data_IF_930058418429
#
_entry.id   IF_930058418429
#
_cell.length_a   1.000
_cell.length_b   1.000
_cell.length_c   1.000
_cell.angle_alpha   90.00
_cell.angle_beta   90.00
_cell.angle_gamma   90.00
#
_symmetry.space_group_name_H-M   'P 1'
#
loop_
_entity.id
_entity.type
_entity.pdbx_description
1 polymer ?
#
# COMPACT_ATOMS: atom_id res chain seq x y z
N UNK A 1 18.76 7.49 3.24
CA UNK A 1 18.35 6.64 2.45
C UNK A 1 17.53 5.93 2.72
N UNK A 2 16.62 4.99 1.83
CA UNK A 2 15.34 4.40 1.98
C UNK A 2 16.39 3.10 2.34
N UNK A 3 16.20 1.94 3.35
CA UNK A 3 16.39 0.63 3.02
C UNK A 3 15.47 -0.08 2.43
N UNK A 4 16.03 -1.26 2.28
CA UNK A 4 15.14 -1.94 1.45
C UNK A 4 15.66 -3.63 1.28
N UNK A 5 14.93 -4.63 0.72
CA UNK A 5 15.17 -6.14 0.98
C UNK A 5 15.70 -6.41 -0.96
N UNK A 6 16.41 -6.68 -0.93
CA UNK A 6 16.73 -7.62 -1.93
C UNK A 6 16.70 -9.29 -1.72
N UNK A 7 15.76 -9.88 -2.72
CA UNK A 7 15.37 -11.29 -2.65
C UNK A 7 15.66 -11.77 -3.96
N UNK A 8 16.55 -13.16 -4.22
CA UNK A 8 16.72 -13.44 -5.56
C UNK A 8 16.25 -15.02 -5.26
N UNK A 9 15.34 -15.44 -6.25
CA UNK A 9 14.27 -16.65 -6.53
C UNK A 9 15.32 -17.71 -7.06
N UNK A 10 16.50 -17.42 -7.63
CA UNK A 10 17.47 -18.52 -8.65
C UNK A 10 18.51 -19.01 -7.71
N UNK A 11 18.94 -18.52 -6.09
CA UNK A 11 19.85 -18.54 -5.19
C UNK A 11 19.37 -19.96 -4.09
N UNK A 12 17.72 -19.43 -3.95
CA UNK A 12 17.08 -19.66 -3.07
C UNK A 12 16.61 -20.93 -2.98
N UNK A 13 17.30 -22.07 -1.72
CA UNK A 13 17.28 -23.25 -1.48
C UNK A 13 16.19 -23.60 -0.92
N UNK A 14 14.96 -22.86 -0.78
CA UNK A 14 13.61 -23.14 0.22
C UNK A 14 13.92 -23.74 1.53
N UNK A 15 14.77 -23.22 2.54
CA UNK A 15 15.20 -23.92 3.82
C UNK A 15 14.29 -23.42 4.82
N UNK A 16 13.54 -22.20 4.34
CA UNK A 16 12.10 -21.67 5.25
C UNK A 16 12.97 -20.55 6.41
N UNK A 17 14.49 -20.78 6.74
CA UNK A 17 15.05 -20.60 7.88
C UNK A 17 14.85 -18.97 8.14
N UNK A 18 14.41 -18.15 6.82
CA UNK A 18 13.75 -17.12 6.95
C UNK A 18 12.21 -16.53 7.56
N UNK A 19 11.52 -17.51 7.50
CA UNK A 19 10.31 -18.27 7.98
C UNK A 19 10.34 -18.05 9.58
N UNK A 20 11.05 -18.44 9.95
CA UNK A 20 11.66 -19.35 11.33
C UNK A 20 12.35 -17.97 12.59
N UNK A 21 13.27 -17.34 11.29
CA UNK A 21 13.36 -16.41 11.90
C UNK A 21 12.43 -14.83 12.29
N UNK A 22 11.84 -14.60 11.56
CA UNK A 22 10.70 -14.13 10.94
C UNK A 22 9.71 -14.25 12.22
N UNK A 23 9.50 -15.11 12.63
CA UNK A 23 8.91 -15.59 14.04
C UNK A 23 8.84 -15.75 15.12
N UNK A 24 10.48 -15.72 15.24
CA UNK A 24 11.24 -15.77 16.47
C UNK A 24 11.57 -13.95 17.11
N UNK A 25 11.62 -13.45 15.96
CA UNK A 25 11.39 -11.66 16.17
C UNK A 25 10.08 -11.47 16.49
N UNK A 26 9.01 -11.90 15.72
CA UNK A 26 7.93 -11.38 15.92
C UNK A 26 6.94 -12.02 17.10
N UNK A 27 7.53 -12.61 17.68
CA UNK A 27 6.91 -13.64 18.69
C UNK A 27 5.99 -14.47 18.75
N UNK A 28 6.22 -14.86 17.34
CA UNK A 28 4.65 -15.88 16.75
C UNK A 28 5.48 -17.15 17.06
N UNK A 29 4.31 -18.18 16.61
CA UNK A 29 4.50 -19.57 17.14
C UNK A 29 4.65 -20.02 15.74
N UNK A 30 5.64 -21.19 15.70
CA UNK A 30 6.48 -21.49 14.56
C UNK A 30 6.57 -23.28 14.95
N UNK A 31 5.91 -23.93 14.14
CA UNK A 31 6.26 -24.95 14.70
C UNK A 31 6.34 -25.93 12.27
N UNK A 32 6.58 -27.11 12.75
CA UNK A 32 6.45 -28.35 11.54
C UNK A 32 4.76 -27.83 10.58
N UNK A 33 3.85 -27.81 11.34
CA UNK A 33 2.61 -27.45 10.94
C UNK A 33 2.57 -25.47 10.45
N UNK A 34 2.84 -24.96 10.98
CA UNK A 34 3.08 -24.15 10.56
C UNK A 34 4.15 -23.65 9.20
N UNK A 35 5.42 -24.25 9.25
CA UNK A 35 6.00 -24.65 8.11
C UNK A 35 5.41 -25.09 6.96
N UNK A 36 4.39 -26.17 7.14
CA UNK A 36 3.95 -26.54 5.80
C UNK A 36 3.51 -25.60 5.15
N UNK A 37 2.56 -24.60 5.93
CA UNK A 37 1.66 -24.08 5.12
C UNK A 37 2.16 -23.11 4.19
N UNK A 38 1.82 -22.81 3.01
CA UNK A 38 2.59 -21.56 1.94
C UNK A 38 1.32 -20.69 2.08
N UNK A 39 0.87 -20.34 2.67
CA UNK A 39 -0.24 -19.07 2.91
C UNK A 39 0.26 -18.09 3.91
N UNK A 40 0.57 -16.81 3.73
CA UNK A 40 0.29 -16.09 4.74
C UNK A 40 -0.54 -15.86 5.85
N UNK A 41 -0.20 -15.69 6.96
CA UNK A 41 -1.33 -15.12 7.93
C UNK A 41 -0.92 -14.38 9.10
N UNK A 42 -2.05 -13.88 10.15
CA UNK A 42 -1.49 -13.10 11.02
C UNK A 42 -0.92 -13.53 11.78
N UNK A 43 -0.21 -14.88 11.98
CA UNK A 43 1.31 -15.67 12.55
C UNK A 43 2.00 -15.56 11.70
N UNK A 44 1.50 -15.94 10.36
CA UNK A 44 3.24 -16.45 9.42
C UNK A 44 3.39 -14.93 8.18
N UNK A 45 4.03 -14.12 9.07
CA UNK A 45 4.15 -12.49 7.84
C UNK A 45 5.01 -12.90 7.28
N UNK A 46 5.99 -13.69 6.39
CA UNK A 46 6.82 -14.48 4.97
C UNK A 46 6.59 -15.96 5.05
N UNK A 47 6.38 -16.22 3.60
CA UNK A 47 6.07 -17.51 3.45
C UNK A 47 6.99 -17.71 2.16
N UNK A 48 7.79 -18.59 1.74
CA UNK A 48 8.41 -19.10 0.90
C UNK A 48 7.39 -20.50 0.19
N UNK A 49 7.24 -20.13 -0.54
CA UNK A 49 6.27 -20.54 -1.65
C UNK A 49 6.96 -21.70 -3.00
N UNK A 50 7.05 -23.06 -3.05
CA UNK A 50 7.56 -24.41 -3.35
C UNK A 50 6.45 -24.25 -4.84
N UNK A 51 7.32 -24.38 -5.96
CA UNK A 51 6.60 -24.73 -6.79
C UNK A 51 7.61 -24.93 -8.27
N UNK A 52 7.63 -26.53 -8.68
CA UNK A 52 8.47 -26.85 -9.78
C UNK A 52 9.99 -26.87 -9.05
N UNK A 53 10.46 -27.12 -8.28
CA UNK A 53 11.73 -27.00 -7.26
C UNK A 53 12.23 -26.14 -7.81
N UNK A 54 11.38 -24.82 -7.51
CA UNK A 54 11.58 -23.46 -7.56
C UNK A 54 11.19 -22.42 -6.36
N UNK A 55 11.70 -21.84 -5.45
CA UNK A 55 11.07 -21.48 -4.36
C UNK A 55 10.97 -19.54 -4.49
N UNK A 56 9.95 -19.21 -4.06
CA UNK A 56 9.54 -18.02 -4.03
C UNK A 56 9.22 -17.00 -3.14
N UNK A 57 9.79 -16.09 -2.05
CA UNK A 57 9.35 -15.57 -0.98
C UNK A 57 8.50 -14.29 -0.80
N UNK A 58 7.02 -14.76 -0.49
CA UNK A 58 5.59 -13.93 -0.29
C UNK A 58 6.13 -13.40 0.97
N UNK A 59 6.29 -11.79 1.18
CA UNK A 59 5.82 -10.73 2.55
C UNK A 59 5.61 -9.88 2.15
N UNK A 60 5.80 -8.32 2.91
CA UNK A 60 5.16 -7.56 2.57
C UNK A 60 6.03 -6.67 1.62
N UNK A 61 5.64 -6.43 0.72
CA UNK A 61 6.40 -5.60 -0.40
C UNK A 61 7.26 -3.86 0.50
N UNK A 62 6.32 -3.71 1.69
CA UNK A 62 6.54 -2.01 2.27
C UNK A 62 6.85 -0.92 1.09
N UNK A 63 5.91 -0.76 0.42
CA UNK A 63 5.89 0.24 -0.75
C UNK A 63 6.27 1.58 -0.08
N UNK A 64 6.93 2.44 -1.45
CA UNK A 64 7.21 3.70 -1.48
C UNK A 64 6.45 4.48 -0.58
N UNK A 65 4.90 4.23 -1.41
CA UNK A 65 3.62 5.19 -1.19
C UNK A 65 3.04 4.15 -0.83
N UNK A 66 2.71 3.67 0.76
CA UNK A 66 1.71 2.97 0.90
C UNK A 66 0.18 2.77 1.01
N UNK A 67 -0.62 2.28 0.13
CA UNK A 67 -1.56 2.55 0.11
C UNK A 67 -2.55 1.85 1.25
N UNK A 68 -2.11 1.15 2.04
CA UNK A 68 -2.40 0.70 2.94
C UNK A 68 -2.29 1.84 4.51
N UNK A 69 -1.47 2.24 4.11
CA UNK A 69 -0.96 3.90 5.38
C UNK A 69 -1.91 4.58 4.57
N UNK A 70 -2.14 5.48 3.25
CA UNK A 70 -3.34 6.33 2.70
C UNK A 70 -4.66 5.76 3.32
N UNK A 71 -4.77 4.84 3.38
CA UNK A 71 -6.58 4.64 3.74
C UNK A 71 -6.40 4.35 5.05
N UNK A 72 -5.69 4.72 6.21
CA UNK A 72 -5.67 4.51 7.48
C UNK A 72 -6.19 5.64 8.38
N UNK A 73 -7.76 5.67 8.49
CA UNK A 73 -8.46 6.43 9.31
C UNK A 73 -8.14 6.99 10.31
N UNK A 74 -7.12 6.38 11.41
CA UNK A 74 -6.76 6.51 12.98
C UNK A 74 -5.27 6.63 12.57
N UNK A 75 -3.79 6.46 11.55
CA UNK A 75 -2.93 6.60 11.53
C UNK A 75 -2.08 5.50 12.16
N UNK A 76 -3.08 4.44 12.02
CA UNK A 76 -2.25 2.63 12.62
C UNK A 76 -0.92 2.50 11.69
N UNK A 77 -1.16 2.78 10.61
CA UNK A 77 0.01 2.07 9.22
C UNK A 77 0.72 4.00 8.91
N UNK A 78 2.12 3.44 8.93
CA UNK A 78 2.78 4.72 8.64
C UNK A 78 3.94 4.37 7.66
N UNK A 79 4.36 5.16 6.42
CA UNK A 79 5.98 4.95 5.92
C UNK A 79 6.79 5.78 6.70
N UNK A 80 8.19 4.87 7.19
CA UNK A 80 9.45 5.91 7.22
C UNK A 80 9.89 6.28 6.36
N UNK A 81 11.11 7.27 6.67
CA UNK A 81 11.90 7.38 5.78
C UNK A 81 13.11 6.45 5.55
N UNK A 82 12.91 5.56 6.71
CA UNK A 82 14.07 4.06 6.67
C UNK A 82 13.82 3.00 5.64
N UNK A 83 12.52 3.21 5.22
CA UNK A 83 12.11 2.39 4.27
C UNK A 83 10.82 1.36 4.79
N UNK A 84 10.46 1.09 6.13
CA UNK A 84 9.59 0.21 6.76
C UNK A 84 8.37 1.01 7.08
N UNK A 85 7.11 0.43 6.38
CA UNK A 85 5.78 0.80 6.67
C UNK A 85 5.08 0.15 8.27
N UNK A 86 5.40 1.21 9.53
CA UNK A 86 5.10 0.71 10.66
C UNK A 86 3.54 0.36 10.82
N UNK A 87 3.44 -0.15 12.21
CA UNK A 87 1.97 -0.52 12.35
C UNK A 87 1.98 -0.23 13.61
N UNK A 88 1.09 0.38 14.24
CA UNK A 88 1.40 0.43 16.00
C UNK A 88 -0.07 0.12 16.44
N UNK A 89 0.15 -1.15 16.80
CA UNK A 89 -1.36 -1.65 17.45
C UNK A 89 -2.28 -1.27 17.93
N UNK A 90 -1.48 -0.51 19.51
CA UNK A 90 -2.74 1.02 19.89
C UNK A 90 -3.94 1.49 18.95
N UNK A 91 -3.43 1.86 17.90
CA UNK A 91 -4.35 3.01 17.13
C UNK A 91 -5.19 1.53 16.31
N UNK A 92 -4.99 0.59 16.03
CA UNK A 92 -6.13 0.11 15.17
C UNK A 92 -7.15 -0.11 16.04
N UNK A 93 -8.05 0.13 14.44
CA UNK A 93 -9.34 -0.14 15.25
C UNK A 93 -9.98 -1.55 14.50
N UNK A 94 -9.22 -2.06 13.69
CA UNK A 94 -9.82 -3.18 12.76
C UNK A 94 -10.53 -3.02 11.84
N UNK A 95 -10.87 -2.22 11.14
CA UNK A 95 -11.83 -1.66 10.27
C UNK A 95 -11.54 -2.10 9.10
N UNK A 96 -10.21 -3.01 8.34
CA UNK A 96 -9.87 -3.98 7.80
C UNK A 96 -9.43 -3.02 6.36
N UNK A 97 -9.87 -1.88 6.13
CA UNK A 97 -9.20 -0.74 4.88
C UNK A 97 -7.76 -1.26 4.29
N UNK A 98 -7.10 -1.85 5.17
CA UNK A 98 -5.67 -1.69 4.86
C UNK A 98 -5.34 -3.42 3.83
N UNK A 99 -6.85 -4.07 4.52
CA UNK A 99 -6.53 -5.33 3.50
C UNK A 99 -7.04 -4.94 2.10
N UNK A 100 -8.25 -4.47 2.00
CA UNK A 100 -9.01 -4.18 0.92
C UNK A 100 -7.85 -3.21 -0.42
N UNK A 101 -7.26 -2.17 0.13
CA UNK A 101 -6.51 -1.55 -0.25
C UNK A 101 -4.99 -2.04 -0.81
N UNK A 102 -4.73 -2.78 -0.21
CA UNK A 102 -3.32 -3.54 -0.16
C UNK A 102 -3.50 -4.67 -2.09
N UNK A 103 -2.63 -3.90 -2.72
CA UNK A 103 -2.52 -4.79 -4.52
C UNK A 103 -1.92 -6.32 -3.90
N UNK A 104 -0.95 -6.23 -3.09
CA UNK A 104 -0.14 -7.82 -2.60
C UNK A 104 -1.33 -8.75 -1.85
N UNK A 105 -2.59 -7.83 -1.00
CA UNK A 105 -3.23 -9.21 -0.23
C UNK A 105 -2.19 -9.55 0.70
N UNK A 106 -1.42 -8.65 1.44
CA UNK A 106 -0.59 -9.06 2.76
C UNK A 106 -0.81 -8.94 4.02
N UNK A 107 -2.01 -7.93 4.29
CA UNK A 107 -2.28 -7.26 5.65
C UNK A 107 -3.52 -8.43 5.81
N UNK A 108 -3.00 -9.11 6.80
CA UNK A 108 -4.41 -10.29 7.65
C UNK A 108 -4.91 -10.05 9.05
N UNK A 109 -5.77 -10.62 8.92
CA UNK A 109 -6.63 -10.34 9.95
C UNK A 109 -6.90 -11.29 11.12
N UNK A 110 -7.11 -10.74 12.74
CA UNK A 110 -6.95 -12.30 13.50
C UNK A 110 -8.33 -12.16 14.28
N UNK A 111 -8.80 -12.86 12.80
CA UNK A 111 -10.55 -13.85 12.78
C UNK A 111 -10.92 -14.35 14.05
N UNK A 112 -9.72 -14.82 14.86
CA UNK A 112 -10.17 -15.73 16.19
C UNK A 112 -10.07 -15.16 17.63
N UNK A 113 -9.93 -13.73 17.81
CA UNK A 113 -9.79 -12.73 18.57
C UNK A 113 -10.86 -11.96 19.19
N UNK A 114 -11.52 -11.85 20.44
CA UNK A 114 -12.74 -10.52 20.48
C UNK A 114 -12.34 -9.45 20.24
N UNK A 115 -11.15 -8.89 20.63
CA UNK A 115 -10.15 -7.73 20.13
C UNK A 115 -9.70 -7.84 18.36
N UNK A 116 -9.92 -8.58 17.45
CA UNK A 116 -8.82 -8.77 16.32
C UNK A 116 -8.42 -7.30 15.67
N UNK A 117 -7.13 -7.66 15.17
CA UNK A 117 -6.43 -6.37 14.68
C UNK A 117 -5.78 -7.25 13.57
N UNK A 118 -4.83 -6.04 12.33
CA UNK A 118 -4.52 -6.35 11.19
C UNK A 118 -2.72 -6.94 11.80
N UNK A 119 -2.90 -7.79 11.05
CA UNK A 119 -1.22 -8.24 11.14
C UNK A 119 -0.35 -8.42 9.72
N UNK A 120 0.91 -7.36 9.98
CA UNK A 120 2.15 -7.85 8.82
C UNK A 120 3.37 -7.45 8.99
N UNK A 121 4.03 -8.30 8.13
CA UNK A 121 5.47 -7.90 7.95
C UNK A 121 5.72 -6.30 8.46
N UNK A 122 6.44 -5.82 9.11
CA UNK A 122 7.08 -4.83 9.21
C UNK A 122 8.60 -4.19 9.20
N UNK A 123 9.17 -5.06 7.76
CA UNK A 123 10.75 -5.51 7.93
C UNK A 123 11.54 -5.17 8.64
N UNK A 124 11.33 -5.92 9.87
CA UNK A 124 11.65 -5.45 11.55
C UNK A 124 12.10 -3.95 11.98
N UNK A 125 11.39 -3.34 11.58
CA UNK A 125 11.67 -1.67 11.87
C UNK A 125 12.10 -1.56 13.24
N UNK A 126 12.56 -1.91 14.32
CA UNK A 126 13.06 -1.56 15.51
C UNK A 126 14.64 -1.78 15.27
N UNK A 127 15.11 -3.38 14.70
CA UNK A 127 16.46 -3.73 14.01
C UNK A 127 16.67 -2.72 13.21
N UNK A 128 15.88 -2.60 11.76
CA UNK A 128 16.20 -1.17 10.58
C UNK A 128 16.56 0.30 11.65
N UNK A 129 15.97 0.58 12.59
CA UNK A 129 15.78 1.98 13.61
C UNK A 129 17.32 1.74 14.20
N UNK A 130 18.21 0.24 14.51
CA UNK A 130 18.97 -0.31 15.22
C UNK A 130 20.31 0.00 14.82
N UNK A 131 20.23 -0.22 12.73
CA UNK A 131 21.36 -0.27 12.09
C UNK A 131 21.27 -1.12 11.60
N UNK A 132 20.39 -2.47 12.62
CA UNK A 132 20.63 -4.14 12.06
C UNK A 132 20.11 -4.33 10.53
N UNK A 133 20.75 -5.22 10.11
CA UNK A 133 20.03 -5.93 8.93
C UNK A 133 18.20 -6.55 9.65
N UNK A 134 17.55 -6.80 8.58
CA UNK A 134 16.16 -7.81 8.95
C UNK A 134 16.36 -9.35 9.40
N UNK A 135 15.82 -9.40 10.37
CA UNK A 135 16.08 -10.87 10.60
C UNK A 135 15.80 -12.09 10.03
N UNK A 136 15.49 -12.25 8.61
CA UNK A 136 15.23 -12.88 7.38
C UNK A 136 16.16 -12.57 6.52
N UNK A 137 16.84 -11.51 6.42
CA UNK A 137 18.06 -10.97 5.50
C UNK A 137 19.11 -12.10 6.21
N UNK A 138 19.49 -11.42 7.77
CA UNK A 138 21.08 -11.74 8.70
C UNK A 138 21.19 -13.44 8.82
N UNK A 139 19.68 -14.53 8.54
CA UNK A 139 19.47 -15.72 8.84
C UNK A 139 20.03 -16.59 7.55
N UNK A 140 19.67 -15.83 6.52
CA UNK A 140 20.02 -16.32 5.28
C UNK A 140 21.42 -17.52 4.38
N UNK A 141 21.34 -18.41 4.59
CA UNK A 141 22.54 -18.78 4.42
C UNK A 141 23.45 -19.04 3.49
N UNK A 142 22.21 -18.91 1.81
CA UNK A 142 22.38 -18.50 0.58
C UNK A 142 22.98 -16.93 0.05
N UNK A 143 22.62 -15.97 0.36
CA UNK A 143 22.02 -14.85 0.52
C UNK A 143 21.14 -14.20 -0.66
N UNK A 144 19.97 -15.18 -1.06
CA UNK A 144 18.72 -15.09 -1.64
C UNK A 144 18.57 -13.76 -1.00
N UNK A 145 18.37 -13.33 0.54
CA UNK A 145 17.64 -12.42 0.68
C UNK A 145 19.11 -11.66 1.28
N UNK A 146 19.30 -9.90 0.91
CA UNK A 146 20.22 -9.02 1.00
C UNK A 146 19.22 -8.02 1.66
N UNK A 147 19.86 -7.10 2.60
CA UNK A 147 19.27 -5.98 3.22
C UNK A 147 20.34 -4.80 3.25
N UNK A 148 19.83 -3.89 2.53
CA UNK A 148 21.19 -2.84 2.30
C UNK A 148 20.62 -1.45 1.95
N UNK A 149 20.97 -0.73 1.20
CA UNK A 149 20.14 1.23 0.67
C UNK A 149 19.54 0.45 -0.40
N UNK A 150 18.39 0.96 -1.08
CA UNK A 150 17.41 0.59 -2.16
C UNK A 150 18.09 1.03 -3.30
N UNK A 151 18.73 1.79 -3.31
CA UNK A 151 18.89 2.37 -4.83
C UNK A 151 20.83 1.41 -5.16
N UNK A 152 21.69 0.71 -3.88
CA UNK A 152 22.62 0.15 -4.08
C UNK A 152 21.85 -1.22 -4.45
N UNK A 153 20.76 -2.08 -4.25
CA UNK A 153 20.23 -3.12 -3.98
C UNK A 153 19.81 -3.32 -5.74
N UNK A 154 19.36 -2.35 -6.26
CA UNK A 154 18.72 -1.95 -7.70
C UNK A 154 19.77 -2.27 -8.60
N UNK A 155 21.01 -1.61 -7.72
CA UNK A 155 21.75 -1.33 -8.94
C UNK A 155 22.72 -2.74 -9.40
N UNK A 156 22.79 -3.68 -7.94
CA UNK A 156 23.01 -4.78 -8.30
C UNK A 156 22.12 -5.63 -8.55
N UNK A 157 20.98 -5.54 -8.51
CA UNK A 157 20.15 -6.44 -9.25
C UNK A 157 20.13 -6.40 -10.51
N UNK A 158 20.15 -4.86 -11.04
CA UNK A 158 20.31 -4.64 -12.85
C UNK A 158 21.77 -5.34 -13.14
N UNK A 159 22.99 -5.50 -12.21
CA UNK A 159 23.91 -5.70 -12.62
C UNK A 159 24.14 -7.67 -12.96
N UNK A 160 23.21 -8.28 -11.64
CA UNK A 160 22.85 -9.72 -11.76
C UNK A 160 21.72 -10.27 -13.12
N UNK A 161 21.06 -9.68 -14.03
CA UNK A 161 20.48 -9.60 -14.97
C UNK A 161 21.39 -9.50 -16.33
N UNK A 162 22.45 -8.45 -15.93
CA UNK A 162 23.60 -8.31 -17.39
C UNK A 162 23.90 -9.22 -17.08
N UNK A 163 24.67 -9.91 -16.17
CA UNK A 163 25.50 -10.70 -16.10
C UNK A 163 25.21 -12.11 -16.61
N UNK A 164 24.12 -12.53 -16.19
CA UNK A 164 23.49 -13.60 -15.96
C UNK A 164 22.27 -13.58 -17.40
N UNK A 165 22.50 -13.51 -18.60
CA UNK A 165 21.74 -13.54 -19.42
C UNK A 165 20.52 -14.92 -19.84
N UNK A 166 19.49 -14.69 -19.65
CA UNK A 166 18.90 -16.24 -19.53
C UNK A 166 18.81 -17.18 -17.80
N UNK A 167 19.25 -16.50 -17.11
CA UNK A 167 18.87 -17.03 -15.61
C UNK A 167 18.03 -16.24 -15.16
N UNK A 168 17.31 -14.89 -15.00
CA UNK A 168 16.61 -14.13 -14.96
C UNK A 168 15.50 -14.00 -16.25
N UNK A 169 14.31 -13.38 -15.30
CA UNK A 169 13.11 -13.00 -16.63
C UNK A 169 14.04 -11.06 -16.59
N UNK A 170 13.70 -10.70 -17.39
CA UNK A 170 14.48 -9.14 -17.41
C UNK A 170 13.54 -8.47 -16.80
N UNK A 171 13.26 -8.40 -15.65
CA UNK A 171 12.33 -7.53 -15.35
C UNK A 171 12.79 -7.59 -13.30
N UNK A 172 12.55 -6.59 -12.35
CA UNK A 172 13.12 -6.72 -11.21
C UNK A 172 11.54 -5.65 -10.48
N UNK A 173 11.07 -7.08 -10.17
CA UNK A 173 9.54 -6.55 -9.26
C UNK A 173 9.47 -5.84 -7.86
N UNK A 174 8.91 -4.90 -7.83
CA UNK A 174 9.10 -3.66 -6.75
C UNK A 174 9.86 -2.62 -7.43
N UNK A 175 10.75 -2.40 -8.53
CA UNK A 175 10.93 -1.26 -8.82
C UNK A 175 9.92 -0.04 -9.21
N UNK A 176 9.18 -0.73 -10.11
CA UNK A 176 7.96 0.24 -10.81
C UNK A 176 6.65 0.13 -10.23
N UNK A 177 6.12 -1.42 -9.49
CA UNK A 177 4.67 -1.78 -9.55
C UNK A 177 4.40 -1.01 -7.95
N UNK A 178 3.62 0.13 -8.54
CA UNK A 178 2.75 0.96 -7.22
C UNK A 178 3.62 2.05 -6.92
N UNK A 179 4.72 2.73 -7.38
CA UNK A 179 5.22 3.58 -7.16
C UNK A 179 6.38 3.05 -6.25
N UNK A 180 6.90 1.90 -6.50
CA UNK A 180 8.03 1.22 -5.96
C UNK A 180 7.64 0.84 -4.50
N UNK A 181 8.95 -0.11 -4.57
CA UNK A 181 8.60 -0.67 -2.98
C UNK A 181 9.85 -1.07 -2.51
N UNK A 182 10.38 -1.09 -0.96
CA UNK A 182 11.41 -1.65 -0.45
C UNK A 182 11.83 -2.88 -0.04
N UNK A 183 10.79 -3.95 -1.09
CA UNK A 183 11.53 -4.79 -1.55
C UNK A 183 11.22 -5.12 -3.00
N UNK A 184 12.75 -5.73 -3.40
CA UNK A 184 13.13 -6.22 -4.11
C UNK A 184 13.12 -7.61 -4.95
N UNK A 185 12.64 -8.47 -5.85
CA UNK A 185 12.30 -9.50 -6.06
C UNK A 185 13.46 -9.62 -7.72
N UNK A 186 14.33 -10.37 -8.34
CA UNK A 186 14.44 -11.55 -9.07
C UNK A 186 13.88 -12.84 -8.79
N UNK A 187 13.70 -12.89 -9.99
CA UNK A 187 13.63 -14.79 -10.46
C UNK A 187 13.51 -14.97 -11.59
N UNK A 188 13.99 -16.42 -12.34
CA UNK A 188 13.91 -17.22 -13.15
C UNK A 188 13.02 -17.41 -14.03
N UNK A 189 11.75 -17.35 -13.24
CA UNK A 189 10.48 -17.49 -14.19
C UNK A 189 9.64 -16.54 -14.03
N UNK A 190 7.99 -16.15 -15.02
CA UNK A 190 7.35 -15.35 -14.12
C UNK A 190 6.67 -15.26 -12.56
N UNK A 191 6.62 -14.06 -12.55
CA UNK A 191 6.38 -14.17 -11.14
C UNK A 191 4.60 -14.34 -10.89
N UNK A 192 3.81 -14.18 -11.98
CA UNK A 192 2.39 -15.00 -11.89
C UNK A 192 2.76 -16.45 -11.49
N UNK A 193 3.59 -17.31 -12.19
CA UNK A 193 3.98 -18.46 -11.65
C UNK A 193 3.39 -18.68 -10.44
N UNK A 194 3.96 -17.68 -9.43
CA UNK A 194 3.88 -17.57 -7.73
C UNK A 194 2.62 -16.77 -7.33
N UNK A 195 1.58 -16.23 -8.14
CA UNK A 195 0.64 -15.20 -7.61
C UNK A 195 1.04 -13.72 -7.50
N UNK A 196 2.33 -13.52 -7.88
CA UNK A 196 2.41 -12.40 -8.14
C UNK A 196 1.86 -11.63 -8.78
N UNK A 197 1.06 -10.51 -9.07
CA UNK A 197 0.57 -9.36 -10.16
C UNK A 197 1.69 -8.61 -11.05
N UNK A 198 1.28 -9.12 -12.45
CA UNK A 198 1.70 -8.35 -13.85
C UNK A 198 1.39 -7.22 -13.69
N UNK A 199 -0.19 -6.94 -13.67
CA UNK A 199 -1.03 -5.82 -14.09
C UNK A 199 -1.06 -4.73 -13.40
N UNK A 200 -0.50 -4.50 -12.47
CA UNK A 200 0.19 -3.43 -11.26
C UNK A 200 0.69 -2.24 -12.08
N UNK A 201 0.08 -1.15 -11.95
CA UNK A 201 0.50 0.16 -12.81
C UNK A 201 1.98 0.65 -11.58
N UNK A 202 2.81 1.73 -12.61
CA UNK A 202 4.01 2.11 -12.18
C UNK A 202 3.28 2.80 -10.96
N UNK A 203 2.47 4.05 -11.03
CA UNK A 203 1.68 4.90 -10.53
C UNK A 203 1.10 4.58 -8.80
N UNK A 204 1.74 5.05 -8.03
CA UNK A 204 0.75 5.06 -6.16
C UNK A 204 -0.49 4.68 -6.51
N UNK A 205 -1.02 3.95 -5.59
CA UNK A 205 -2.62 3.94 -6.07
C UNK A 205 -3.14 4.86 -5.34
N UNK A 206 -2.27 5.56 -4.10
CA UNK A 206 -2.91 6.82 -3.50
C UNK A 206 -2.82 7.88 -4.55
N UNK A 207 -2.49 8.29 -5.55
CA UNK A 207 -1.81 9.48 -6.61
C UNK A 207 -3.24 9.19 -7.15
N UNK A 208 -4.04 8.49 -7.80
CA UNK A 208 -5.62 8.27 -8.37
C UNK A 208 -6.38 9.23 -7.67
N UNK A 209 -6.42 8.81 -6.10
CA UNK A 209 -7.80 10.09 -5.31
C UNK A 209 -6.95 11.18 -5.21
N UNK A 210 -5.59 11.35 -4.90
CA UNK A 210 -5.09 12.61 -4.87
C UNK A 210 -5.40 13.51 -5.62
N UNK A 211 -5.15 12.89 -7.20
CA UNK A 211 -5.48 13.69 -8.03
C UNK A 211 -6.82 14.31 -8.62
N UNK A 212 -7.50 13.64 -7.97
CA UNK A 212 -9.16 13.86 -7.65
C UNK A 212 -9.40 14.69 -6.60
N UNK A 213 -8.83 14.63 -5.74
CA UNK A 213 -9.43 15.09 -4.32
C UNK A 213 -8.70 16.55 -4.55
N UNK A 214 -7.31 17.05 -4.81
CA UNK A 214 -6.83 18.09 -5.52
C UNK A 214 -7.07 18.89 -5.85
N UNK A 215 -8.49 18.77 -6.93
CA UNK A 215 -9.31 19.39 -7.72
C UNK A 215 -10.43 19.94 -6.79
N UNK A 216 -10.92 19.08 -6.24
CA UNK A 216 -12.16 19.88 -5.56
C UNK A 216 -11.91 21.12 -4.71
N UNK A 217 -11.08 21.78 -4.17
CA UNK A 217 -10.47 23.40 -3.73
C UNK A 217 -10.88 24.35 -4.83
N UNK A 218 -10.96 23.76 -6.39
CA UNK A 218 -10.87 24.61 -7.06
C UNK A 218 -11.88 25.00 -7.60
N UNK A 219 -12.83 23.55 -7.73
CA UNK A 219 -14.39 23.68 -8.30
C UNK A 219 -15.11 24.43 -7.03
N UNK A 220 -15.22 23.99 -6.19
CA UNK A 220 -16.13 25.50 -5.13
C UNK A 220 -16.49 26.08 -5.10
N UNK A 221 -15.43 27.40 -4.94
CA UNK A 221 -15.44 28.35 -5.26
C UNK A 221 -16.62 28.75 -6.69
N UNK A 222 -16.13 28.37 -7.47
CA UNK A 222 -16.58 28.51 -8.83
C UNK A 222 -17.82 27.76 -9.03
N UNK A 223 -18.40 27.00 -8.43
CA UNK A 223 -19.95 26.19 -8.09
C UNK A 223 -20.39 26.81 -7.20
N UNK A 224 -19.89 27.72 -6.08
CA UNK A 224 -20.60 28.78 -5.18
C UNK A 224 -21.14 29.64 -6.14
N UNK A 225 -19.98 30.46 -7.04
CA UNK A 225 -20.53 31.50 -7.74
C UNK A 225 -21.74 31.74 -8.55
N UNK A 226 -21.60 30.40 -9.40
CA UNK A 226 -22.43 29.77 -10.21
C UNK A 226 -23.99 29.92 -9.26
N UNK A 227 -23.67 29.07 -8.51
CA UNK A 227 -25.19 28.80 -7.72
C UNK A 227 -25.78 30.02 -6.59
N UNK A 228 -24.54 31.08 -6.78
CA UNK A 228 -25.06 32.21 -5.95
C UNK A 228 -25.46 33.36 -7.34
N UNK A 229 -24.95 33.25 -8.56
CA UNK A 229 -25.59 34.26 -9.46
C UNK A 229 -27.07 33.28 -9.61
N UNK A 230 -27.14 32.26 -9.97
CA UNK A 230 -28.52 31.62 -10.10
C UNK A 230 -29.62 32.18 -9.38
N UNK A 231 -29.19 32.11 -7.63
CA UNK A 231 -30.14 32.36 -6.77
C UNK A 231 -30.19 33.67 -6.75
N UNK A 232 -29.23 34.73 -6.87
CA UNK A 232 -29.11 35.92 -7.09
C UNK A 232 -30.45 36.61 -8.22
N UNK A 233 -29.79 36.36 -9.54
CA UNK A 233 -30.93 35.94 -10.28
C UNK A 233 -32.51 36.17 -10.43
N UNK A 234 -32.91 34.83 -10.06
CA UNK A 234 -33.95 34.48 -9.48
C UNK A 234 -34.78 34.94 -8.58
N UNK A 235 -33.83 35.28 -6.97
CA UNK A 235 -34.73 36.02 -6.03
C UNK A 235 -35.16 37.51 -6.60
N UNK A 236 -34.25 38.09 -6.97
CA UNK A 236 -34.14 39.52 -7.70
C UNK A 236 -35.47 39.24 -8.75
N UNK A 237 -35.95 38.41 -9.41
CA UNK A 237 -36.86 38.48 -10.07
C UNK A 237 -38.35 38.31 -9.22
N UNK A 238 -38.29 37.45 -8.23
CA UNK A 238 -39.07 37.43 -7.45
C UNK A 238 -39.78 38.44 -7.27
N UNK A 239 -38.62 39.52 -6.53
CA UNK A 239 -39.04 40.82 -5.76
C UNK A 239 -39.39 41.49 -6.52
N UNK A 240 -39.23 41.57 -7.90
CA UNK A 240 -39.45 42.73 -9.05
C UNK A 240 -40.98 42.23 -9.62
N UNK A 241 -41.16 41.34 -9.57
CA UNK A 241 -42.68 40.42 -9.83
C UNK A 241 -43.86 41.07 -8.84
N UNK A 242 -43.29 40.80 -7.26
CA UNK A 242 -44.16 40.93 -6.03
C UNK A 242 -44.39 42.47 -6.00
N UNK A 243 -43.17 43.61 -6.41
CA UNK A 243 -43.13 45.46 -6.35
C UNK A 243 -43.91 45.33 -7.89
N UNK A 244 -44.16 45.11 -8.55
CA UNK A 244 -45.09 45.14 -9.65
C UNK A 244 -46.42 45.10 -9.63
N UNK A 245 -46.80 43.19 -8.79
CA UNK A 245 -47.94 43.17 -8.73
C UNK A 245 -48.90 44.13 -7.39
N UNK A 246 -47.80 44.49 -6.88
CA UNK A 246 -48.28 45.46 -5.66
C UNK A 246 -48.83 46.65 -6.14
N UNK A 247 -47.80 47.32 -7.27
CA UNK A 247 -48.35 48.61 -7.83
C UNK A 247 -49.24 48.18 -8.55
N UNK A 248 -49.57 46.97 -9.21
CA UNK A 248 -51.06 46.70 -10.05
C UNK A 248 -52.39 46.89 -9.05
N UNK A 249 -51.91 46.15 -8.40
CA UNK A 249 -53.34 46.15 -7.48
C UNK A 249 -53.37 47.76 -6.58
N UNK A 250 -52.47 48.23 -6.42
CA UNK A 250 -53.00 49.36 -5.80
C UNK A 250 -53.33 50.76 -7.38
N UNK A 251 -53.14 50.19 -8.18
CA UNK A 251 -53.90 50.89 -9.12
C UNK A 251 -54.90 50.83 -9.55
N UNK A 252 -55.74 49.45 -9.64
CA UNK A 252 -57.04 49.58 -9.11
C UNK A 252 -57.56 49.25 -8.36
N UNK A 253 -57.12 49.85 -7.08
CA UNK A 253 -58.32 50.34 -6.39
C UNK A 253 -58.67 52.01 -6.38
N UNK A 254 -57.74 52.35 -6.92
CA UNK A 254 -57.41 53.93 -7.11
C UNK A 254 -58.19 54.68 -8.30
N UNK A 255 -59.18 53.54 -9.00
CA UNK A 255 -59.97 53.57 -10.44
C UNK A 255 -61.22 53.22 -9.79
N UNK A 256 -61.43 52.67 -8.75
CA UNK A 256 -62.97 52.08 -8.23
C UNK A 256 -63.81 53.03 -7.45
N UNK A 257 -62.96 53.93 -7.06
CA UNK A 257 -63.38 55.29 -6.02
C UNK A 257 -63.64 56.55 -6.83
#
# INVERSE_FOLDING_TARGET
MSKALLYDATICIGCKQCEKACAEHNKLPYDDATAAEEIQSDHKFTVVLTKDDRFMRRLCMNCQDPACASVCPVGALRKTAAGPVLYQESRCMGCRYCMVACPFGVPKYEWGKLAPRVRKCTMCADRVQAGKPTACAEICPTGATKFGEREELIAEAQQRLRDNPGQYINHIYGVSEVGGTSVLLLSGVPFEAFGYRADLTPDPLSLYTYRVLSRIPDFIPLGGMVLGGIWWITHRRQEVAEAEGTESAATHDKREQ
#
